data_IF_625931471881
#
_entry.id   IF_625931471881
#
_cell.length_a   1.000
_cell.length_b   1.000
_cell.length_c   1.000
_cell.angle_alpha   90.00
_cell.angle_beta   90.00
_cell.angle_gamma   90.00
#
_symmetry.space_group_name_H-M   'P 1'
#
loop_
_entity.id
_entity.type
_entity.pdbx_description
1 polymer ?
#
# COMPACT_ATOMS: atom_id res chain seq x y z
N UNK A 1 -66.43 0.09 36.40
CA UNK A 1 -65.09 -0.46 36.24
C UNK A 1 -64.04 -0.31 37.50
N UNK A 2 -62.82 -1.44 37.15
CA UNK A 2 -62.11 -2.20 38.41
C UNK A 2 -60.92 -1.40 38.62
N UNK A 3 -60.63 -0.18 39.86
CA UNK A 3 -59.58 0.69 39.77
C UNK A 3 -58.37 -0.20 39.92
N UNK A 4 -58.39 -1.28 40.53
CA UNK A 4 -57.03 -1.83 40.23
C UNK A 4 -56.41 -1.66 38.95
N UNK A 5 -57.24 -2.25 37.99
CA UNK A 5 -56.71 -2.45 36.81
C UNK A 5 -56.21 -1.33 36.03
N UNK A 6 -57.01 -0.23 36.05
CA UNK A 6 -56.83 1.07 35.85
C UNK A 6 -54.96 2.02 36.19
N UNK A 7 -55.15 1.64 37.81
CA UNK A 7 -53.80 2.18 38.23
C UNK A 7 -52.78 1.11 37.85
N UNK A 8 -52.70 -0.21 37.28
CA UNK A 8 -52.55 -0.78 36.42
C UNK A 8 -52.04 -0.63 35.84
N UNK A 9 -52.53 -0.13 34.23
CA UNK A 9 -52.45 0.27 33.46
C UNK A 9 -51.88 1.81 32.93
N UNK A 10 -51.99 2.57 34.01
CA UNK A 10 -51.38 3.53 34.42
C UNK A 10 -49.81 3.73 34.31
N UNK A 11 -49.14 2.78 35.61
CA UNK A 11 -48.31 2.43 35.99
C UNK A 11 -47.04 2.10 34.45
N UNK A 12 -47.72 0.58 33.83
CA UNK A 12 -47.60 0.20 32.59
C UNK A 12 -47.37 1.13 31.73
N UNK A 13 -48.21 1.87 31.15
CA UNK A 13 -48.32 3.10 30.51
C UNK A 13 -47.16 4.16 30.73
N UNK A 14 -46.87 4.51 32.12
CA UNK A 14 -45.85 5.43 31.82
C UNK A 14 -44.53 4.62 31.97
N UNK A 15 -43.84 3.37 32.77
CA UNK A 15 -42.55 2.71 32.51
C UNK A 15 -42.48 2.73 30.89
N UNK A 16 -43.47 1.41 29.79
CA UNK A 16 -43.08 1.95 28.95
C UNK A 16 -42.89 3.38 27.83
N UNK A 17 -43.15 4.21 28.35
CA UNK A 17 -43.41 5.87 27.41
C UNK A 17 -41.78 6.15 28.17
N UNK A 18 -41.84 5.83 29.21
CA UNK A 18 -40.13 6.19 29.92
C UNK A 18 -39.23 5.28 29.32
N UNK A 19 -39.19 3.79 28.51
CA UNK A 19 -38.26 3.11 28.30
C UNK A 19 -38.29 3.62 26.38
N UNK A 20 -39.70 3.94 25.88
CA UNK A 20 -39.17 4.50 24.87
C UNK A 20 -38.50 6.05 24.57
N UNK A 21 -39.02 6.45 25.73
CA UNK A 21 -37.89 7.52 25.72
C UNK A 21 -36.51 7.64 25.96
N UNK A 22 -36.37 7.14 26.40
CA UNK A 22 -34.66 6.13 26.64
C UNK A 22 -34.18 5.98 25.74
N UNK A 23 -34.46 5.05 24.72
CA UNK A 23 -34.31 4.25 23.86
C UNK A 23 -34.17 5.44 22.49
N UNK A 24 -34.90 6.48 22.62
CA UNK A 24 -35.52 7.31 21.49
C UNK A 24 -34.71 8.48 22.11
N UNK A 25 -34.05 8.81 23.06
CA UNK A 25 -32.76 9.88 23.57
C UNK A 25 -31.90 9.83 22.11
N UNK A 26 -31.73 11.28 21.40
CA UNK A 26 -30.94 11.72 20.59
C UNK A 26 -30.36 12.11 21.59
N UNK A 27 -28.84 12.11 21.45
CA UNK A 27 -27.80 11.98 22.39
C UNK A 27 -27.55 13.43 22.72
N UNK A 28 -28.00 14.22 23.64
CA UNK A 28 -27.74 15.55 24.14
C UNK A 28 -26.00 15.70 23.27
N UNK A 29 -26.20 16.70 22.40
CA UNK A 29 -25.12 17.08 21.41
C UNK A 29 -23.84 17.68 22.68
N UNK A 30 -23.10 16.98 22.59
CA UNK A 30 -21.96 17.13 23.61
C UNK A 30 -21.20 18.66 23.17
N UNK A 31 -21.29 19.43 23.85
CA UNK A 31 -20.14 20.65 23.91
C UNK A 31 -18.98 20.53 23.38
N UNK A 32 -19.08 19.92 22.25
CA UNK A 32 -17.64 19.65 21.68
C UNK A 32 -16.85 20.80 21.34
N UNK A 33 -15.61 21.06 22.75
CA UNK A 33 -14.83 22.16 22.22
C UNK A 33 -13.73 20.98 21.14
N UNK A 34 -14.12 21.74 19.76
CA UNK A 34 -13.40 21.50 18.94
C UNK A 34 -12.14 22.30 18.95
N UNK A 35 -11.01 21.94 19.26
CA UNK A 35 -9.44 21.79 19.91
C UNK A 35 -9.60 22.33 18.41
N UNK A 36 -9.15 23.97 18.13
CA UNK A 36 -9.27 24.02 16.51
C UNK A 36 -7.80 23.13 16.29
N UNK A 37 -8.37 22.82 15.12
CA UNK A 37 -7.48 21.86 14.49
C UNK A 37 -6.01 22.68 14.19
N UNK A 38 -4.75 21.85 14.93
CA UNK A 38 -3.70 22.77 14.79
C UNK A 38 -3.53 22.91 13.30
N UNK A 39 -3.58 23.69 12.56
CA UNK A 39 -3.08 23.55 11.64
C UNK A 39 -1.72 23.09 11.46
N UNK A 40 -1.59 22.13 10.91
CA UNK A 40 -0.07 21.89 10.63
C UNK A 40 0.63 22.49 9.18
N UNK A 41 1.20 23.57 9.46
CA UNK A 41 1.38 24.23 8.72
C UNK A 41 2.57 23.40 8.01
N UNK A 42 2.79 23.16 6.62
CA UNK A 42 3.33 22.35 5.63
C UNK A 42 4.66 23.29 5.74
N UNK A 43 5.96 22.71 6.64
CA UNK A 43 7.34 23.50 5.95
C UNK A 43 7.54 24.29 5.17
N UNK A 44 8.29 25.03 5.16
CA UNK A 44 8.09 25.57 3.91
C UNK A 44 9.66 24.83 3.53
N UNK A 45 9.99 24.94 1.93
CA UNK A 45 10.42 23.90 0.64
C UNK A 45 12.09 24.58 1.25
N UNK A 46 12.94 24.11 2.15
CA UNK A 46 13.70 24.08 1.99
C UNK A 46 14.64 24.86 0.87
N UNK A 47 14.51 24.16 0.26
CA UNK A 47 15.49 24.91 -1.47
C UNK A 47 14.39 25.68 -2.08
N UNK A 48 14.89 26.92 -3.12
CA UNK A 48 14.09 27.27 -4.09
C UNK A 48 13.60 26.46 -5.05
N UNK A 49 12.95 26.78 -6.00
CA UNK A 49 12.47 25.77 -7.52
C UNK A 49 13.47 25.99 -8.45
N UNK A 50 14.52 26.45 -8.66
CA UNK A 50 15.43 27.09 -9.53
C UNK A 50 16.77 25.51 -8.71
N UNK A 51 17.47 25.74 -7.42
CA UNK A 51 18.18 25.10 -7.21
C UNK A 51 17.16 23.51 -6.90
N UNK A 52 15.83 23.42 -6.86
CA UNK A 52 15.58 21.66 -6.98
C UNK A 52 15.80 21.76 -8.29
N UNK A 53 15.25 21.86 -9.75
CA UNK A 53 16.01 21.77 -11.01
C UNK A 53 17.15 21.85 -11.47
N UNK A 54 17.80 22.28 -10.78
CA UNK A 54 19.44 22.09 -10.92
C UNK A 54 19.99 20.96 -10.22
N UNK A 55 19.74 20.26 -9.09
CA UNK A 55 19.71 19.46 -8.29
C UNK A 55 19.74 17.90 -9.38
N UNK A 56 17.69 18.17 -10.45
CA UNK A 56 17.22 16.78 -11.25
C UNK A 56 18.30 16.87 -12.42
N UNK A 57 18.59 18.40 -13.06
CA UNK A 57 19.27 18.20 -14.45
C UNK A 57 21.08 17.22 -13.96
N UNK A 58 21.57 18.05 -12.94
CA UNK A 58 23.13 17.30 -12.95
C UNK A 58 22.64 15.75 -12.24
N UNK A 59 23.34 14.58 -12.25
CA UNK A 59 23.50 13.96 -11.55
C UNK A 59 24.68 14.23 -10.18
N UNK A 60 23.83 13.13 -9.19
CA UNK A 60 24.60 13.39 -8.10
C UNK A 60 26.11 13.50 -7.48
N UNK A 61 26.44 12.13 -8.77
CA UNK A 61 27.90 11.52 -8.77
C UNK A 61 28.49 12.90 -9.23
N UNK A 62 27.73 13.93 -10.56
CA UNK A 62 29.10 14.91 -11.00
C UNK A 62 28.82 15.90 -9.71
N UNK A 63 27.69 16.00 -9.06
CA UNK A 63 27.95 17.39 -8.13
C UNK A 63 28.34 17.30 -7.01
N UNK A 64 28.49 15.95 -6.27
CA UNK A 64 28.98 15.49 -4.90
C UNK A 64 30.72 14.66 -4.86
N UNK A 65 30.92 14.42 -6.07
CA UNK A 65 31.93 13.74 -6.21
C UNK A 65 33.30 14.39 -7.69
N UNK A 66 32.53 15.33 -7.95
CA UNK A 66 33.65 16.54 -9.02
C UNK A 66 33.58 15.01 -10.07
N UNK A 67 33.19 14.11 -10.72
CA UNK A 67 33.29 12.73 -11.47
C UNK A 67 32.60 13.64 -13.13
N UNK A 68 33.61 13.27 -13.86
CA UNK A 68 33.31 14.07 -15.65
C UNK A 68 32.33 12.92 -15.84
N UNK A 69 31.68 13.07 -16.09
CA UNK A 69 30.50 11.70 -16.58
C UNK A 69 30.21 10.93 -17.67
N UNK A 70 31.57 11.53 -19.13
CA UNK A 70 31.66 10.94 -19.80
C UNK A 70 33.07 10.45 -19.50
N UNK A 71 34.20 10.14 -18.71
CA UNK A 71 35.09 9.51 -18.27
C UNK A 71 34.20 8.39 -17.52
N UNK A 72 33.13 8.81 -16.60
CA UNK A 72 32.54 7.90 -15.67
C UNK A 72 31.96 6.88 -16.75
N UNK A 73 31.52 6.99 -17.78
CA UNK A 73 29.93 6.49 -19.14
C UNK A 73 30.89 5.67 -19.91
N UNK A 74 32.19 6.03 -20.10
CA UNK A 74 33.28 5.07 -20.82
C UNK A 74 34.05 3.94 -19.79
N UNK A 75 34.13 3.98 -18.80
CA UNK A 75 34.58 3.61 -17.65
C UNK A 75 33.53 2.26 -17.39
N UNK A 76 32.60 2.51 -17.09
CA UNK A 76 31.07 1.84 -17.01
C UNK A 76 30.41 1.40 -17.43
N UNK A 77 30.23 1.53 -18.89
CA UNK A 77 29.66 1.19 -19.99
C UNK A 77 30.06 0.20 -20.93
N UNK A 78 30.40 -1.05 -20.34
CA UNK A 78 30.97 -1.84 -21.07
C UNK A 78 29.71 -2.40 -22.38
N UNK A 79 29.84 -2.38 -23.89
CA UNK A 79 29.16 -2.44 -24.95
C UNK A 79 28.26 -4.12 -23.93
N UNK A 80 27.17 -4.19 -23.80
CA UNK A 80 26.64 -5.30 -23.60
C UNK A 80 26.55 -6.52 -24.62
N UNK A 81 27.66 -7.80 -24.39
CA UNK A 81 28.20 -8.84 -25.45
C UNK A 81 27.09 -9.36 -25.88
N UNK A 82 26.77 -9.09 -27.24
CA UNK A 82 25.65 -9.37 -27.66
C UNK A 82 25.54 -10.93 -27.44
N UNK A 83 24.70 -11.40 -26.85
CA UNK A 83 24.44 -12.79 -26.65
C UNK A 83 25.23 -13.60 -27.20
N UNK A 84 26.06 -14.64 -26.98
CA UNK A 84 26.97 -15.53 -27.74
C UNK A 84 25.52 -16.33 -28.26
N UNK A 85 26.22 -16.65 -29.77
CA UNK A 85 25.14 -16.88 -30.99
C UNK A 85 24.58 -18.62 -30.24
N UNK A 86 23.34 -18.04 -29.86
CA UNK A 86 22.92 -19.88 -29.20
C UNK A 86 23.19 -20.93 -30.15
N UNK A 87 24.08 -21.96 -29.40
CA UNK A 87 24.73 -23.27 -30.52
C UNK A 87 23.25 -23.81 -30.60
N UNK A 88 23.18 -24.58 -31.93
CA UNK A 88 22.14 -25.35 -32.08
C UNK A 88 22.31 -26.33 -31.69
N UNK A 89 21.36 -26.73 -30.67
CA UNK A 89 21.58 -28.48 -30.31
C UNK A 89 21.14 -29.12 -30.60
N UNK A 90 22.31 -30.35 -31.03
CA UNK A 90 21.86 -31.40 -31.30
C UNK A 90 20.65 -32.01 -31.30
N UNK A 91 19.60 -32.94 -31.85
CA UNK A 91 18.88 -33.41 -31.74
C UNK A 91 19.60 -34.99 -30.65
N UNK A 92 19.26 -35.10 -29.42
CA UNK A 92 19.27 -36.88 -28.31
C UNK A 92 18.64 -37.41 -29.24
N UNK A 93 18.86 -38.00 -29.90
CA UNK A 93 18.40 -39.84 -30.56
C UNK A 93 17.00 -40.58 -29.14
N UNK A 94 16.00 -40.39 -29.85
CA UNK A 94 14.83 -41.22 -29.02
C UNK A 94 15.40 -42.25 -28.68
N UNK A 95 15.32 -42.51 -27.56
CA UNK A 95 15.35 -43.99 -27.24
C UNK A 95 13.43 -44.08 -26.62
N UNK A 96 12.25 -44.11 -27.37
CA UNK A 96 11.15 -44.91 -26.74
C UNK A 96 11.45 -46.37 -26.07
N UNK A 97 10.95 -46.15 -24.53
CA UNK A 97 10.27 -46.97 -24.29
C UNK A 97 9.98 -47.28 -22.69
N UNK A 98 9.04 -47.68 -22.19
CA UNK A 98 8.22 -47.77 -20.41
C UNK A 98 8.33 -46.82 -19.84
N UNK A 99 7.00 -46.24 -19.83
CA UNK A 99 5.86 -45.86 -18.79
C UNK A 99 6.67 -45.47 -17.34
N UNK A 100 6.53 -44.29 -16.59
CA UNK A 100 6.20 -43.89 -14.99
C UNK A 100 6.12 -42.96 -14.94
N UNK A 101 4.84 -42.68 -13.95
CA UNK A 101 4.32 -41.36 -13.58
C UNK A 101 5.29 -40.16 -13.03
N UNK A 102 5.09 -39.46 -13.33
CA UNK A 102 4.95 -37.93 -12.52
C UNK A 102 4.35 -36.77 -13.85
N UNK A 103 3.43 -35.97 -13.09
CA UNK A 103 3.49 -34.20 -13.60
C UNK A 103 4.40 -33.94 -13.27
N UNK A 104 4.76 -32.96 -13.74
CA UNK A 104 5.76 -32.10 -12.92
C UNK A 104 5.73 -30.75 -14.46
N UNK A 105 5.65 -29.66 -13.49
CA UNK A 105 5.53 -28.69 -14.51
C UNK A 105 6.17 -27.85 -14.50
N UNK A 106 5.87 -27.13 -15.87
CA UNK A 106 6.27 -25.49 -16.33
C UNK A 106 7.51 -24.93 -15.28
N UNK A 107 8.90 -24.96 -15.58
CA UNK A 107 9.85 -23.61 -14.39
C UNK A 107 9.33 -22.23 -14.38
N UNK A 108 8.00 -22.12 -13.69
CA UNK A 108 7.46 -20.55 -13.62
C UNK A 108 9.08 -20.00 -12.98
N UNK A 109 8.87 -19.44 -13.89
CA UNK A 109 10.25 -17.90 -13.91
C UNK A 109 9.89 -17.07 -12.95
N UNK A 110 9.89 -17.28 -11.82
CA UNK A 110 10.06 -16.78 -10.43
C UNK A 110 10.72 -15.01 -10.90
N UNK A 111 9.50 -14.22 -10.99
CA UNK A 111 9.67 -12.81 -11.32
C UNK A 111 10.24 -12.47 -9.86
N UNK A 112 10.28 -11.03 -9.45
CA UNK A 112 10.56 -10.60 -7.73
C UNK A 112 9.25 -10.86 -7.31
N UNK A 113 9.30 -11.07 -6.01
CA UNK A 113 7.80 -11.46 -4.91
C UNK A 113 7.95 -9.95 -4.63
N UNK A 114 7.05 -9.24 -4.87
CA UNK A 114 6.97 -8.00 -4.17
C UNK A 114 5.81 -8.11 -3.20
N UNK A 115 6.27 -8.06 -1.83
CA UNK A 115 5.55 -8.06 -0.40
C UNK A 115 4.31 -7.71 -0.36
N UNK A 116 3.82 -7.90 0.65
CA UNK A 116 2.70 -7.33 0.80
C UNK A 116 2.07 -5.68 1.47
N UNK A 117 1.43 -5.22 0.78
CA UNK A 117 1.51 -3.81 1.31
C UNK A 117 1.47 -3.35 2.40
N UNK A 118 0.55 -4.41 3.11
CA UNK A 118 -0.31 -4.58 4.59
C UNK A 118 0.64 -4.63 5.39
N UNK A 119 2.03 -4.92 5.06
CA UNK A 119 3.55 -5.35 5.80
C UNK A 119 3.58 -3.94 6.25
N UNK A 120 3.78 -2.92 5.28
CA UNK A 120 4.57 -1.73 5.17
C UNK A 120 3.71 -0.84 5.98
N UNK A 121 2.52 -0.58 5.84
CA UNK A 121 1.52 0.52 6.45
C UNK A 121 1.56 0.31 7.85
N UNK A 122 1.65 -1.05 8.41
CA UNK A 122 1.77 -1.30 9.98
C UNK A 122 2.68 -0.43 11.20
#
# INVERSE_FOLDING_TARGET
>A
MSTASFRFGVRVGKALRECIRAVNQKPKPATVHVVAAQCRMIPEPVMTHDECENYCSVPAIVRRKGINLHDWYEANTQEAQTKPAKKTRKPRASKAHATSKKQDAEPAVKGPVLGSLDQLIA
#
